data_IF_380546012609
#
_entry.id   IF_380546012609
#
_cell.length_a   1.000
_cell.length_b   1.000
_cell.length_c   1.000
_cell.angle_alpha   90.00
_cell.angle_beta   90.00
_cell.angle_gamma   90.00
#
_symmetry.space_group_name_H-M   'P 1'
#
loop_
_entity.id
_entity.type
_entity.pdbx_description
1 polymer ?
#
# COMPACT_ATOMS: atom_id res chain seq x y z
N UNK A 1 -22.00 13.45 11.17
CA UNK A 1 -20.87 14.14 10.98
C UNK A 1 -20.12 13.61 9.63
N UNK A 2 -19.78 14.25 8.73
CA UNK A 2 -18.17 14.06 7.55
C UNK A 2 -18.02 13.89 8.34
N UNK A 3 -16.65 12.89 7.87
CA UNK A 3 -15.00 13.57 8.33
C UNK A 3 -14.60 14.61 7.62
N UNK A 4 -13.56 15.03 8.21
CA UNK A 4 -13.09 16.18 7.59
C UNK A 4 -12.11 15.74 6.66
N UNK A 5 -11.16 16.69 6.12
CA UNK A 5 -9.88 16.27 5.82
C UNK A 5 -8.82 15.97 6.55
N UNK A 6 -8.86 16.68 7.50
CA UNK A 6 -7.65 16.40 8.96
C UNK A 6 -7.88 14.95 9.54
N UNK A 7 -9.13 14.79 10.00
CA UNK A 7 -9.49 13.33 10.19
C UNK A 7 -8.81 12.38 9.47
N UNK A 8 -9.19 12.33 7.89
CA UNK A 8 -8.28 11.80 6.76
C UNK A 8 -6.97 11.60 6.89
N UNK A 9 -6.17 12.85 7.05
CA UNK A 9 -4.64 12.75 7.68
C UNK A 9 -4.25 12.28 9.04
N UNK A 10 -4.71 12.64 9.95
CA UNK A 10 -5.06 12.04 11.30
C UNK A 10 -4.41 10.69 11.27
N UNK A 11 -5.68 9.96 10.58
CA UNK A 11 -5.35 8.80 10.46
C UNK A 11 -4.87 8.08 9.91
N UNK A 12 -4.00 8.70 9.01
CA UNK A 12 -3.01 7.88 8.18
C UNK A 12 -0.95 8.92 8.52
N UNK A 13 -0.97 9.33 9.84
CA UNK A 13 0.22 9.49 10.42
C UNK A 13 0.23 9.57 11.86
N UNK A 14 -0.93 8.93 12.21
CA UNK A 14 -0.89 8.82 13.83
C UNK A 14 -0.57 7.60 14.34
N UNK A 15 0.92 6.71 14.65
CA UNK A 15 1.05 5.76 15.52
C UNK A 15 0.11 4.80 16.22
N UNK A 16 -0.72 5.92 16.59
CA UNK A 16 -1.39 5.38 17.93
C UNK A 16 -2.82 4.80 17.22
N UNK A 17 -2.88 5.07 15.92
CA UNK A 17 -4.22 4.61 15.16
C UNK A 17 -4.27 3.62 14.35
N UNK A 18 -5.08 2.89 14.44
CA UNK A 18 -5.28 1.41 13.54
C UNK A 18 -5.25 1.30 11.70
N UNK A 19 -5.57 2.45 11.92
CA UNK A 19 -5.39 2.84 9.64
C UNK A 19 -4.28 3.14 10.09
N UNK A 20 -3.52 3.85 10.35
CA UNK A 20 -1.98 4.31 9.89
C UNK A 20 -1.05 2.76 9.93
N UNK A 21 -0.92 1.65 10.49
CA UNK A 21 -0.74 0.28 10.75
C UNK A 21 -1.45 -0.38 9.75
N UNK A 22 -2.39 -0.40 9.01
CA UNK A 22 -3.14 -0.85 8.60
C UNK A 22 -2.77 -0.52 6.44
N UNK A 23 -2.67 0.89 6.74
CA UNK A 23 -2.00 1.45 5.77
C UNK A 23 -0.28 1.22 5.31
N UNK A 24 0.50 0.82 6.35
CA UNK A 24 1.55 0.21 5.83
C UNK A 24 1.58 -1.08 5.67
N UNK A 25 0.69 -1.95 5.70
CA UNK A 25 0.63 -2.85 5.59
C UNK A 25 0.41 -3.35 4.09
N UNK A 26 -0.60 -2.70 3.65
CA UNK A 26 -0.76 -2.03 2.20
C UNK A 26 0.53 -1.61 1.31
N UNK A 27 1.48 -1.21 1.99
CA UNK A 27 2.58 -0.54 0.78
C UNK A 27 3.44 -2.36 0.61
N UNK A 28 3.22 -3.38 1.14
CA UNK A 28 3.87 -4.46 0.84
C UNK A 28 3.78 -5.16 -0.14
N UNK A 29 2.25 -4.92 -0.32
CA UNK A 29 1.58 -5.67 -1.83
C UNK A 29 1.75 -4.53 -3.14
N UNK A 30 2.60 -3.93 -3.16
CA UNK A 30 2.99 -2.95 -4.28
C UNK A 30 3.89 -4.00 -5.06
N UNK A 31 3.91 -4.63 -6.36
CA UNK A 31 4.57 -5.95 -6.30
C UNK A 31 5.96 -4.82 -7.25
N UNK A 32 7.04 -5.82 -5.67
CA UNK A 32 8.43 -5.44 -6.67
C UNK A 32 8.89 -6.50 -7.56
N UNK A 33 9.59 -4.97 -8.59
CA UNK A 33 9.72 -5.56 -9.68
C UNK A 33 11.01 -6.85 -10.00
N UNK A 34 11.56 -6.93 -8.61
CA UNK A 34 12.25 -8.40 -8.60
C UNK A 34 11.63 -9.39 -7.85
N UNK A 35 10.03 -9.07 -7.71
CA UNK A 35 9.08 -10.71 -7.16
C UNK A 35 9.24 -11.14 -8.33
N UNK A 36 9.32 -12.57 -8.40
CA UNK A 36 9.05 -13.67 -9.42
C UNK A 36 7.73 -13.96 -9.95
N UNK A 37 6.62 -13.62 -9.35
CA UNK A 37 5.29 -13.60 -10.17
C UNK A 37 5.16 -12.26 -10.30
N UNK A 38 5.94 -11.19 -10.07
CA UNK A 38 5.84 -9.83 -11.16
C UNK A 38 6.49 -9.91 -12.22
N UNK A 39 7.54 -10.42 -12.52
CA UNK A 39 8.42 -10.71 -13.53
C UNK A 39 7.57 -11.96 -14.29
N UNK A 40 6.34 -10.68 -15.35
CA UNK A 40 5.98 -11.28 -16.64
C UNK A 40 6.14 -12.38 -17.41
N UNK A 41 5.76 -13.10 -17.95
CA UNK A 41 6.20 -14.08 -18.79
C UNK A 41 7.04 -13.20 -19.97
N UNK A 42 8.09 -12.90 -19.69
CA UNK A 42 8.60 -12.01 -20.78
C UNK A 42 9.88 -12.64 -21.67
N UNK A 43 9.82 -14.17 -21.51
CA UNK A 43 10.27 -14.75 -22.27
C UNK A 43 9.49 -15.96 -22.70
N UNK A 44 8.74 -15.63 -23.72
CA UNK A 44 7.62 -16.41 -25.07
C UNK A 44 7.53 -15.82 -26.06
N UNK A 45 8.88 -15.09 -26.94
CA UNK A 45 8.52 -14.75 -27.97
C UNK A 45 10.39 -14.49 -29.13
N UNK A 46 10.46 -16.17 -29.94
CA UNK A 46 11.69 -16.03 -30.60
C UNK A 46 13.20 -15.98 -30.17
#
# INVERSE_FOLDING_TARGET
>A
MSRDPNDDRSDSMNPNNEAYWDSLDNHSNQLNPNHPEYRGDDEEED
#
